data_IF_534657965001
#
_entry.id   IF_534657965001
#
_cell.length_a   1.000
_cell.length_b   1.000
_cell.length_c   1.000
_cell.angle_alpha   90.00
_cell.angle_beta   90.00
_cell.angle_gamma   90.00
#
_symmetry.space_group_name_H-M   'P 1'
#
loop_
_entity.id
_entity.type
_entity.pdbx_description
1 polymer ?
#
# COMPACT_ATOMS: atom_id res chain seq x y z
N UNK A 1 20.03 -15.81 -10.88
CA UNK A 1 19.51 -14.99 -9.87
C UNK A 1 18.72 -14.26 -10.65
N UNK A 2 17.55 -14.10 -10.38
CA UNK A 2 16.19 -13.45 -10.21
C UNK A 2 16.43 -12.01 -11.04
N UNK A 3 16.41 -11.90 -11.89
CA UNK A 3 16.55 -10.34 -12.31
C UNK A 3 16.31 -8.96 -12.07
N UNK A 4 17.44 -7.87 -11.50
CA UNK A 4 17.17 -6.91 -10.46
C UNK A 4 15.57 -6.45 -10.30
N UNK A 5 14.41 -6.61 -11.61
CA UNK A 5 13.81 -6.48 -11.44
C UNK A 5 12.20 -6.89 -11.00
N UNK A 6 12.51 -8.41 -10.57
CA UNK A 6 11.60 -8.90 -9.88
C UNK A 6 11.79 -8.78 -8.35
N UNK A 7 13.42 -8.45 -7.87
CA UNK A 7 13.84 -8.39 -6.85
C UNK A 7 12.88 -6.36 -6.31
N UNK A 8 12.70 -5.90 -7.04
CA UNK A 8 12.40 -4.44 -6.86
C UNK A 8 10.50 -4.72 -6.80
N UNK A 9 10.34 -5.40 -7.62
CA UNK A 9 8.96 -5.99 -7.88
C UNK A 9 8.35 -6.92 -6.27
N UNK A 10 8.81 -7.41 -5.80
CA UNK A 10 8.70 -8.20 -4.89
C UNK A 10 8.67 -7.20 -3.62
N UNK A 11 9.96 -6.56 -3.19
CA UNK A 11 10.43 -5.44 -2.40
C UNK A 11 9.00 -4.38 -2.32
N UNK A 12 8.25 -3.87 -3.61
CA UNK A 12 7.66 -2.87 -3.63
C UNK A 12 6.20 -3.28 -3.15
N UNK A 13 5.83 -4.41 -3.77
CA UNK A 13 4.64 -5.41 -2.78
C UNK A 13 4.62 -5.28 -1.36
N UNK A 14 5.54 -5.76 -1.08
CA UNK A 14 6.40 -5.83 0.22
C UNK A 14 5.90 -4.80 1.38
N UNK A 15 6.67 -3.39 0.96
CA UNK A 15 6.40 -2.09 0.96
C UNK A 15 4.85 -1.49 1.11
N UNK A 16 4.49 -2.06 0.18
CA UNK A 16 3.16 -1.59 0.16
C UNK A 16 2.03 -2.42 1.29
N UNK A 17 2.08 -3.83 1.10
CA UNK A 17 1.50 -4.78 2.25
C UNK A 17 1.76 -4.27 3.60
N UNK A 18 3.01 -4.03 4.04
CA UNK A 18 3.57 -3.92 5.04
C UNK A 18 3.19 -2.62 5.92
N UNK A 19 3.26 -1.12 4.92
CA UNK A 19 2.30 0.18 5.27
C UNK A 19 0.87 -0.48 4.81
N UNK A 20 0.24 -1.07 4.77
CA UNK A 20 -0.93 -1.39 4.92
C UNK A 20 -1.10 -1.87 5.69
N UNK A 21 -0.73 -3.06 6.24
CA UNK A 21 -0.83 -3.71 7.89
C UNK A 21 -0.37 -2.67 8.72
N UNK A 22 0.32 -1.64 8.78
CA UNK A 22 1.22 -0.98 9.77
C UNK A 22 -0.02 -0.02 9.76
N UNK A 23 -1.20 0.44 8.70
CA UNK A 23 -2.12 1.34 8.85
C UNK A 23 -3.32 0.74 9.15
N UNK A 24 -3.74 -0.72 9.94
CA UNK A 24 -4.61 -1.31 10.02
C UNK A 24 -5.57 -1.17 8.82
N UNK A 25 -5.26 -1.13 7.76
CA UNK A 25 -6.94 -1.47 6.61
C UNK A 25 -7.46 0.54 6.65
N UNK A 26 -6.24 1.32 7.52
CA UNK A 26 -6.77 2.38 7.42
C UNK A 26 -5.92 3.24 6.46
N UNK A 27 -6.88 3.70 5.16
CA UNK A 27 -6.24 4.91 3.94
C UNK A 27 -5.28 5.90 4.63
N UNK A 28 -6.26 6.49 5.70
CA UNK A 28 -5.75 7.39 6.84
C UNK A 28 -4.64 7.78 7.50
N UNK A 29 -4.31 6.48 7.65
CA UNK A 29 -2.71 5.96 8.27
C UNK A 29 -2.25 5.91 7.26
N UNK A 30 -2.05 5.02 6.48
CA UNK A 30 -1.47 4.70 5.08
C UNK A 30 -0.92 5.92 4.83
N UNK A 31 -1.82 6.90 4.18
CA UNK A 31 -1.62 8.17 3.15
C UNK A 31 -0.34 9.05 4.61
N UNK A 32 -1.04 9.05 5.34
CA UNK A 32 0.24 10.01 6.47
C UNK A 32 1.64 9.14 6.41
N UNK A 33 1.53 7.51 6.80
CA UNK A 33 2.73 7.01 6.56
C UNK A 33 3.60 6.83 5.28
N UNK A 34 2.89 6.75 3.85
CA UNK A 34 3.71 7.11 2.62
C UNK A 34 4.55 8.66 2.07
N UNK A 35 3.47 9.34 3.05
CA UNK A 35 2.97 10.66 2.36
C UNK A 35 2.50 11.31 0.88
N UNK A 36 1.64 9.85 0.82
CA UNK A 36 0.84 9.52 -0.65
C UNK A 36 -0.58 10.41 0.00
N UNK A 37 -1.08 11.13 -1.22
CA UNK A 37 -2.53 11.47 -0.82
C UNK A 37 -3.51 10.28 -1.08
N UNK A 38 -4.11 10.73 0.22
CA UNK A 38 -5.24 9.66 0.68
C UNK A 38 -6.21 9.17 -0.13
N UNK A 39 -6.54 10.42 -1.37
CA UNK A 39 -7.50 10.11 -2.44
C UNK A 39 -7.17 9.02 -3.31
N UNK A 40 -6.14 9.36 -3.63
CA UNK A 40 -5.19 8.33 -4.38
C UNK A 40 -5.19 6.84 -4.02
N UNK A 41 -4.78 7.06 -2.93
CA UNK A 41 -4.54 5.47 -1.81
C UNK A 41 -5.97 4.95 -2.09
N UNK A 42 -7.11 5.82 -1.24
CA UNK A 42 -8.45 5.15 -1.23
C UNK A 42 -9.13 4.80 -3.01
N UNK A 43 -9.08 5.15 -3.87
CA UNK A 43 -9.31 4.91 -5.08
C UNK A 43 -8.54 3.39 -5.24
N UNK A 44 -7.41 3.44 -4.99
CA UNK A 44 -6.49 2.09 -5.26
C UNK A 44 -6.67 0.98 -4.32
N UNK A 45 -6.82 1.14 -3.28
CA UNK A 45 -7.25 -0.02 -2.52
C UNK A 45 -8.76 -0.21 -2.38
N UNK A 46 -9.79 0.52 -2.27
CA UNK A 46 -11.01 0.33 -2.41
C UNK A 46 -10.93 -0.74 -4.09
N UNK A 47 -10.03 -0.31 -5.37
CA UNK A 47 -10.20 -1.10 -6.17
C UNK A 47 -9.84 -2.43 -6.22
N UNK A 48 -8.74 -2.75 -5.04
CA UNK A 48 -8.12 -3.70 -4.32
C UNK A 48 -9.70 -5.06 -3.74
N UNK A 49 -10.22 -4.09 -3.38
CA UNK A 49 -11.08 -4.87 -2.08
C UNK A 49 -10.95 -5.05 -1.05
N UNK A 50 -10.39 -3.98 -0.67
CA UNK A 50 -9.75 -3.52 0.65
C UNK A 50 -10.74 -3.02 1.81
N UNK A 51 -11.73 -3.51 2.37
CA UNK A 51 -12.69 -2.79 3.03
C UNK A 51 -11.73 -1.26 4.24
N UNK A 52 -11.43 -0.50 4.02
CA UNK A 52 -10.64 0.76 4.74
C UNK A 52 -12.03 1.78 5.64
N UNK A 53 -11.69 1.00 6.40
CA UNK A 53 -12.24 1.68 8.00
C UNK A 53 -11.93 3.04 8.22
N UNK A 54 -12.91 4.44 8.18
CA UNK A 54 -13.03 5.29 8.01
C UNK A 54 -12.05 5.82 9.69
#
# INVERSE_FOLDING_TARGET
MPPLREAREQFEREYLLRQLKAAQGSVGKLARLVGLERTHLYRKLRSLGVELKD
#
